data_IF_469214654950
#
_entry.id   IF_469214654950
#
_cell.length_a   1.000
_cell.length_b   1.000
_cell.length_c   1.000
_cell.angle_alpha   90.00
_cell.angle_beta   90.00
_cell.angle_gamma   90.00
#
_symmetry.space_group_name_H-M   'P 1'
#
loop_
_entity.id
_entity.type
_entity.pdbx_description
1 polymer ?
#
# COMPACT_ATOMS: atom_id res chain seq x y z
N UNK A 1 0.25 -10.71 -60.44
CA UNK A 1 0.53 -9.45 -59.90
C UNK A 1 1.59 -8.79 -60.75
N UNK A 2 1.22 -8.15 -61.46
CA UNK A 2 2.36 -6.91 -62.18
C UNK A 2 2.87 -5.86 -61.03
N UNK A 3 3.88 -5.45 -61.33
CA UNK A 3 4.51 -4.78 -60.44
C UNK A 3 4.33 -3.43 -60.66
N UNK A 4 3.07 -2.79 -61.18
CA UNK A 4 2.15 -1.39 -61.54
C UNK A 4 1.33 -1.93 -60.44
N UNK A 5 0.71 -3.16 -60.61
CA UNK A 5 -0.32 -3.21 -59.56
C UNK A 5 0.20 -3.38 -57.87
N UNK A 6 1.11 -4.25 -58.27
CA UNK A 6 1.63 -4.07 -56.20
C UNK A 6 2.18 -2.67 -55.89
N UNK A 7 3.02 -1.99 -56.66
CA UNK A 7 2.83 -0.47 -55.98
C UNK A 7 2.00 0.50 -55.78
N UNK A 8 0.52 0.25 -56.75
CA UNK A 8 -0.82 1.04 -56.54
C UNK A 8 -1.23 0.44 -55.38
N UNK A 9 -1.37 -0.87 -54.76
CA UNK A 9 -1.87 -1.75 -54.40
C UNK A 9 -1.06 -1.41 -52.67
N UNK A 10 0.33 -1.34 -52.44
CA UNK A 10 0.73 -0.51 -51.20
C UNK A 10 0.87 0.55 -50.91
N UNK A 11 0.58 1.93 -52.18
CA UNK A 11 0.32 3.23 -52.03
C UNK A 11 -1.44 2.87 -51.30
N UNK A 12 -2.21 2.44 -52.23
CA UNK A 12 -3.52 2.75 -51.56
C UNK A 12 -3.89 1.88 -50.00
N UNK A 13 -3.32 1.12 -49.86
CA UNK A 13 -3.26 0.83 -47.74
C UNK A 13 -2.80 1.43 -47.41
N UNK A 14 -1.23 2.56 -48.02
CA UNK A 14 -0.84 3.14 -46.95
C UNK A 14 -1.75 4.20 -46.70
N UNK A 15 -2.14 4.86 -47.75
CA UNK A 15 -3.31 6.00 -48.00
C UNK A 15 -4.14 5.36 -47.15
N UNK A 16 -4.82 4.69 -46.50
CA UNK A 16 -5.77 3.82 -45.63
C UNK A 16 -5.36 3.66 -44.50
N UNK A 17 -4.33 4.37 -44.33
CA UNK A 17 -3.71 3.79 -42.97
C UNK A 17 -3.61 2.14 -42.54
N UNK A 18 -3.48 0.98 -43.39
CA UNK A 18 -3.66 0.26 -43.24
C UNK A 18 -2.09 -0.23 -43.16
N UNK A 19 -1.27 -0.44 -42.88
CA UNK A 19 0.13 -0.38 -42.81
C UNK A 19 0.84 -1.89 -43.24
N UNK A 20 -0.11 -2.73 -42.83
CA UNK A 20 -0.17 -4.31 -42.35
C UNK A 20 -0.20 -4.79 -44.09
N UNK A 21 -1.47 -4.19 -44.67
CA UNK A 21 -1.90 -4.50 -45.82
C UNK A 21 -0.48 -4.07 -47.28
N UNK A 22 -0.16 -2.78 -46.49
CA UNK A 22 0.56 -2.08 -47.28
C UNK A 22 2.48 -2.66 -47.98
N UNK A 23 2.78 -3.00 -46.46
CA UNK A 23 4.05 -4.21 -46.49
C UNK A 23 3.89 -5.21 -46.97
N UNK A 24 2.55 -5.74 -47.02
CA UNK A 24 2.69 -6.97 -47.89
C UNK A 24 3.04 -6.75 -49.26
N UNK A 25 1.73 -5.84 -49.89
CA UNK A 25 2.06 -5.66 -51.27
C UNK A 25 3.53 -5.13 -51.53
N UNK A 26 4.03 -4.43 -50.56
CA UNK A 26 5.27 -3.95 -51.22
C UNK A 26 6.48 -4.84 -51.33
N UNK A 27 6.37 -6.23 -50.24
CA UNK A 27 7.11 -7.18 -50.21
C UNK A 27 6.57 -7.82 -51.74
N UNK A 28 5.59 -7.93 -51.96
CA UNK A 28 5.45 -8.25 -53.55
C UNK A 28 6.13 -7.63 -54.18
N UNK A 29 6.45 -6.25 -54.46
CA UNK A 29 6.85 -5.08 -55.41
C UNK A 29 8.46 -5.93 -55.19
N UNK A 30 8.98 -5.85 -54.33
CA UNK A 30 10.30 -6.13 -54.18
C UNK A 30 11.14 -6.82 -54.65
N UNK A 31 10.28 -8.16 -54.56
CA UNK A 31 10.42 -9.63 -55.32
C UNK A 31 10.65 -9.30 -56.85
N UNK A 32 9.95 -8.41 -57.36
CA UNK A 32 9.71 -8.42 -58.83
C UNK A 32 10.82 -7.24 -59.33
N UNK A 33 11.14 -6.46 -58.73
CA UNK A 33 12.37 -5.58 -59.07
C UNK A 33 12.78 -4.83 -57.54
N UNK A 34 13.78 -5.15 -57.40
CA UNK A 34 14.23 -4.77 -55.69
C UNK A 34 14.81 -3.32 -55.56
N UNK A 35 15.64 -3.32 -57.20
CA UNK A 35 16.44 -1.56 -57.35
C UNK A 35 15.52 -0.66 -57.53
N UNK A 36 14.27 -0.62 -58.12
CA UNK A 36 13.29 0.35 -58.49
C UNK A 36 13.13 1.53 -57.36
N UNK A 37 13.41 2.92 -57.89
CA UNK A 37 13.19 3.69 -57.09
C UNK A 37 12.08 3.94 -56.21
N UNK A 38 10.80 3.75 -57.35
CA UNK A 38 9.72 4.22 -57.02
C UNK A 38 9.51 2.79 -55.20
N UNK A 39 9.87 1.67 -55.36
CA UNK A 39 9.47 0.67 -54.71
C UNK A 39 10.70 1.05 -53.03
N UNK A 40 12.26 1.48 -53.53
CA UNK A 40 12.65 2.05 -52.33
C UNK A 40 11.94 3.33 -51.49
N UNK A 41 11.52 4.29 -52.69
CA UNK A 41 10.51 5.53 -51.95
C UNK A 41 9.19 5.48 -50.85
N UNK A 42 8.74 3.94 -51.31
CA UNK A 42 7.64 3.15 -50.59
C UNK A 42 8.24 2.54 -49.35
N UNK A 43 9.36 1.97 -49.41
CA UNK A 43 9.88 1.43 -48.22
C UNK A 43 10.34 2.32 -47.49
N UNK A 44 10.95 3.09 -47.56
CA UNK A 44 11.43 4.24 -46.48
C UNK A 44 10.52 5.32 -46.20
N UNK A 45 9.52 5.50 -46.76
CA UNK A 45 8.32 5.67 -46.33
C UNK A 45 7.13 4.88 -45.18
N UNK A 46 7.28 3.77 -45.42
CA UNK A 46 6.38 2.78 -44.77
C UNK A 46 7.42 2.70 -43.17
N UNK A 47 8.81 2.66 -43.60
CA UNK A 47 9.34 2.46 -42.27
C UNK A 47 9.98 3.07 -41.23
N UNK A 48 9.49 4.80 -42.20
CA UNK A 48 9.21 5.94 -40.99
C UNK A 48 7.84 6.07 -40.42
N UNK A 49 6.62 5.69 -41.26
CA UNK A 49 5.46 5.53 -40.63
C UNK A 49 5.26 4.51 -39.64
N UNK A 50 6.29 3.23 -40.05
CA UNK A 50 6.32 2.08 -38.72
C UNK A 50 6.73 2.63 -37.35
N UNK A 51 7.83 3.17 -37.57
CA UNK A 51 8.64 4.13 -36.31
C UNK A 51 7.93 4.94 -35.89
N UNK A 52 7.26 6.01 -36.31
CA UNK A 52 6.09 6.83 -35.22
C UNK A 52 5.40 6.15 -35.04
N UNK A 53 4.53 5.17 -35.29
CA UNK A 53 3.82 4.24 -34.56
C UNK A 53 4.68 3.55 -33.32
N UNK A 54 5.45 2.56 -33.50
CA UNK A 54 6.45 2.41 -32.22
C UNK A 54 7.38 3.17 -31.25
N UNK A 55 7.01 4.63 -31.41
CA UNK A 55 7.42 5.86 -30.64
C UNK A 55 6.43 5.93 -29.43
N UNK A 56 4.98 5.91 -30.04
CA UNK A 56 3.95 6.14 -29.02
C UNK A 56 3.47 4.77 -28.39
N UNK A 57 3.79 3.84 -28.45
CA UNK A 57 3.35 2.34 -27.51
C UNK A 57 4.84 2.24 -26.77
N UNK A 58 5.94 2.31 -27.15
CA UNK A 58 7.21 2.11 -26.20
C UNK A 58 7.11 3.11 -24.87
N UNK A 59 6.56 4.64 -25.18
CA UNK A 59 6.45 4.91 -24.16
C UNK A 59 5.38 4.75 -22.80
N UNK A 60 4.18 4.00 -23.68
CA UNK A 60 3.23 3.76 -23.03
C UNK A 60 2.96 2.72 -21.64
N UNK A 61 3.84 1.84 -22.57
CA UNK A 61 3.63 0.46 -21.72
C UNK A 61 4.74 -0.21 -20.87
N UNK A 62 5.95 0.02 -20.69
CA UNK A 62 6.84 0.43 -20.29
C UNK A 62 7.34 1.33 -18.61
N UNK A 63 6.40 2.15 -18.72
CA UNK A 63 7.32 3.58 -17.82
C UNK A 63 6.66 4.54 -16.76
N UNK A 64 4.96 4.40 -17.20
CA UNK A 64 4.08 5.79 -16.92
C UNK A 64 2.93 5.30 -16.16
N UNK A 65 2.45 4.41 -17.04
CA UNK A 65 0.91 3.49 -15.85
C UNK A 65 1.03 3.05 -14.96
N UNK A 66 2.01 1.97 -15.20
CA UNK A 66 2.57 1.47 -13.69
C UNK A 66 3.20 2.40 -12.87
N UNK A 67 3.73 2.66 -13.36
CA UNK A 67 4.90 3.58 -12.76
C UNK A 67 4.37 4.73 -11.54
N UNK A 68 3.34 5.46 -12.10
CA UNK A 68 2.55 6.24 -11.19
C UNK A 68 1.86 5.18 -10.47
N UNK A 69 0.74 4.70 -11.29
CA UNK A 69 -0.08 3.81 -10.24
C UNK A 69 0.36 3.10 -9.20
N UNK A 70 1.50 2.40 -9.10
CA UNK A 70 2.93 1.75 -8.29
C UNK A 70 3.15 2.67 -7.36
N UNK A 71 3.64 4.08 -7.95
CA UNK A 71 4.50 5.53 -7.00
C UNK A 71 3.23 5.86 -6.43
N UNK A 72 2.28 6.21 -7.13
CA UNK A 72 0.97 6.60 -6.64
C UNK A 72 0.20 5.91 -5.36
N UNK A 73 0.19 4.29 -5.29
CA UNK A 73 0.24 3.55 -4.09
C UNK A 73 1.08 3.33 -3.29
N UNK A 74 2.09 3.43 -3.87
CA UNK A 74 3.43 3.43 -3.18
C UNK A 74 4.15 4.96 -2.31
N UNK A 75 3.53 5.81 -2.75
CA UNK A 75 3.27 7.26 -2.42
C UNK A 75 1.98 7.31 -1.10
N UNK A 76 0.94 6.51 -1.28
CA UNK A 76 -0.18 6.21 -0.80
C UNK A 76 0.10 5.04 0.97
N UNK A 77 0.95 3.83 0.40
CA UNK A 77 0.87 3.04 0.77
C UNK A 77 2.59 3.88 2.10
N UNK A 78 3.18 4.67 1.79
CA UNK A 78 4.34 5.49 2.42
C UNK A 78 3.71 6.36 2.75
N UNK A 79 3.17 6.62 3.03
CA UNK A 79 2.07 7.81 3.36
C UNK A 79 2.06 7.19 5.14
N UNK A 80 3.13 7.27 5.90
CA UNK A 80 3.47 6.77 7.29
C UNK A 80 2.53 6.41 7.79
N UNK A 81 2.89 4.43 7.39
CA UNK A 81 3.02 3.68 8.79
C UNK A 81 3.73 3.71 10.04
N UNK A 82 3.05 4.66 10.52
CA UNK A 82 3.57 4.71 12.35
C UNK A 82 3.15 3.57 12.95
N UNK A 83 4.16 3.00 13.35
CA UNK A 83 4.21 1.57 14.49
C UNK A 83 3.80 2.39 16.10
N UNK A 84 2.68 1.97 16.58
CA UNK A 84 2.06 2.67 17.64
C UNK A 84 2.93 1.53 18.88
N UNK A 85 2.91 2.68 19.62
CA UNK A 85 3.69 1.72 21.15
C UNK A 85 2.88 2.23 22.31
N UNK A 86 2.92 2.03 23.53
CA UNK A 86 2.79 2.55 24.76
C UNK A 86 3.46 2.49 25.56
N UNK A 87 3.80 3.30 26.29
CA UNK A 87 5.00 3.44 27.23
C UNK A 87 4.37 3.70 28.69
N UNK A 88 4.90 2.70 30.00
CA UNK A 88 4.11 2.91 31.03
C UNK A 88 4.79 4.50 31.91
N UNK A 89 4.01 5.49 32.11
CA UNK A 89 4.31 6.32 32.50
C UNK A 89 4.05 6.67 34.19
N UNK A 90 3.33 5.90 35.03
CA UNK A 90 3.07 5.23 35.93
C UNK A 90 2.82 4.24 36.26
N UNK A 91 3.42 3.43 37.58
CA UNK A 91 2.60 2.16 37.79
C UNK A 91 4.27 1.54 37.62
N UNK A 92 4.32 0.45 38.51
CA UNK A 92 5.49 -0.58 38.76
C UNK A 92 6.66 -0.63 37.67
N UNK A 93 5.37 -0.98 36.29
CA UNK A 93 6.52 -0.91 35.25
C UNK A 93 7.19 0.56 34.42
N UNK A 94 6.76 1.65 35.22
CA UNK A 94 7.88 2.70 34.60
C UNK A 94 8.99 3.20 33.90
N UNK A 95 8.46 3.54 32.65
CA UNK A 95 9.80 3.73 31.77
C UNK A 95 9.63 2.40 30.95
N UNK A 96 8.73 1.18 30.76
CA UNK A 96 8.56 -0.06 29.76
C UNK A 96 7.87 0.64 28.61
N UNK A 97 8.49 0.08 27.54
CA UNK A 97 7.47 0.19 26.65
C UNK A 97 7.27 -0.85 25.82
N UNK A 98 6.02 -0.93 25.39
CA UNK A 98 5.59 -2.45 24.41
C UNK A 98 4.97 -1.53 23.09
N UNK A 99 5.00 -2.33 22.45
CA UNK A 99 4.76 -2.14 20.66
C UNK A 99 3.25 -2.90 20.59
N UNK A 100 2.86 -2.27 19.62
CA UNK A 100 1.47 -2.77 19.15
C UNK A 100 2.13 -3.67 17.74
N UNK A 101 2.00 -4.46 17.61
CA UNK A 101 2.74 -4.98 16.76
C UNK A 101 1.45 -6.13 16.15
N UNK A 102 0.68 -6.09 16.57
CA UNK A 102 -0.55 -6.73 16.33
C UNK A 102 -1.80 -6.62 15.90
N UNK A 103 -2.69 -6.63 15.10
CA UNK A 103 -3.97 -6.11 15.02
C UNK A 103 -4.89 -5.98 16.53
N UNK A 104 -4.72 -7.01 17.28
CA UNK A 104 -5.45 -6.71 18.56
C UNK A 104 -4.16 -7.31 20.04
N UNK A 105 -3.93 -6.51 20.75
CA UNK A 105 -3.05 -7.08 21.72
C UNK A 105 -3.57 -6.80 23.10
N UNK A 106 -3.79 -7.41 24.01
CA UNK A 106 -4.58 -7.90 24.64
C UNK A 106 -3.60 -7.56 26.17
N UNK A 107 -4.30 -6.51 27.02
CA UNK A 107 -3.34 -6.27 28.51
C UNK A 107 -4.37 -6.86 29.75
N UNK A 108 -3.60 -6.74 30.53
CA UNK A 108 -4.05 -7.20 31.67
C UNK A 108 -3.01 -7.78 32.89
N UNK A 109 -3.59 -8.16 34.30
CA UNK A 109 -2.47 -8.16 35.22
C UNK A 109 -1.91 -9.59 35.72
N UNK A 110 -2.18 -10.80 34.36
CA UNK A 110 -1.41 -12.10 34.41
C UNK A 110 -1.43 -12.24 32.76
N UNK A 111 -0.30 -13.04 32.55
CA UNK A 111 -0.44 -13.73 30.99
C UNK A 111 -1.22 -14.47 30.64
N UNK A 112 -1.59 -15.39 31.67
CA UNK A 112 -2.65 -16.45 30.76
C UNK A 112 -3.87 -17.02 31.72
N UNK A 113 -5.06 -17.51 30.82
CA UNK A 113 -6.26 -18.38 31.91
C UNK A 113 -7.12 -18.64 31.27
N UNK A 114 -7.71 -20.29 31.11
CA UNK A 114 -8.54 -19.75 30.51
C UNK A 114 -8.99 -20.29 28.73
N UNK A 115 -6.95 -20.28 28.52
CA UNK A 115 -7.08 -20.19 27.04
C UNK A 115 -7.15 -18.95 26.30
N UNK A 116 -7.34 -17.75 27.37
CA UNK A 116 -6.72 -16.28 26.63
C UNK A 116 -5.87 -15.62 27.07
N UNK A 117 -4.96 -14.78 26.63
CA UNK A 117 -3.92 -14.73 26.90
C UNK A 117 -3.76 -12.68 26.69
N UNK A 118 -2.96 -12.47 27.77
CA UNK A 118 -2.69 -11.03 27.37
C UNK A 118 -1.04 -11.27 27.05
N UNK A 119 -1.13 -10.13 25.48
CA UNK A 119 0.35 -10.21 25.17
C UNK A 119 1.20 -8.84 25.62
N UNK A 120 0.36 -8.38 26.85
CA UNK A 120 1.26 -7.36 27.67
C UNK A 120 0.60 -7.53 28.98
N UNK A 121 1.43 -7.86 30.02
CA UNK A 121 1.23 -8.04 31.35
C UNK A 121 1.81 -7.14 32.41
N UNK A 122 1.14 -6.22 32.53
CA UNK A 122 1.29 -5.21 33.82
C UNK A 122 1.40 -5.14 35.17
N UNK A 123 2.39 -5.37 35.62
CA UNK A 123 2.61 -5.48 37.28
C UNK A 123 1.59 -4.18 38.47
N UNK A 124 0.91 -5.00 38.91
CA UNK A 124 0.22 -4.01 39.94
C UNK A 124 0.28 -4.58 41.41
N UNK A 125 0.74 -3.76 42.42
CA UNK A 125 0.85 -4.06 43.50
C UNK A 125 -0.47 -4.20 44.19
N UNK A 126 -1.78 -3.57 44.12
CA UNK A 126 -2.82 -3.47 44.85
C UNK A 126 -3.82 -4.67 44.15
N UNK A 127 -3.81 -5.12 42.87
CA UNK A 127 -4.11 -5.98 41.84
C UNK A 127 -5.92 -5.76 41.55
N UNK A 128 -5.42 -4.36 41.66
CA UNK A 128 -6.30 -3.57 40.94
C UNK A 128 -6.87 -3.85 39.44
N UNK A 129 -6.02 -4.21 38.67
CA UNK A 129 -5.94 -4.50 37.01
C UNK A 129 -6.46 -5.56 37.38
N UNK A 130 -7.45 -6.16 36.36
CA UNK A 130 -8.01 -6.77 36.25
C UNK A 130 -7.13 -7.85 35.21
N UNK A 131 -7.57 -9.38 35.28
CA UNK A 131 -6.62 -10.40 34.56
C UNK A 131 -6.69 -10.16 32.72
N UNK A 132 -7.86 -9.83 32.61
CA UNK A 132 -7.98 -9.36 31.14
C UNK A 132 -8.55 -8.14 30.98
N UNK A 133 -8.06 -6.86 30.90
CA UNK A 133 -8.64 -5.82 31.41
C UNK A 133 -8.96 -4.18 30.45
N UNK A 134 -8.38 -4.66 29.38
CA UNK A 134 -8.18 -4.05 28.27
C UNK A 134 -7.66 -4.40 26.83
N UNK A 135 -8.11 -4.25 25.62
CA UNK A 135 -7.29 -4.41 24.42
C UNK A 135 -7.44 -3.22 23.81
N UNK A 136 -5.72 -2.95 22.97
CA UNK A 136 -5.74 -2.29 22.01
C UNK A 136 -6.06 -2.98 20.56
N UNK A 137 -6.83 -2.26 19.41
CA UNK A 137 -7.21 -2.32 18.28
C UNK A 137 -6.22 -1.43 17.40
N UNK A 138 -5.56 -2.15 16.58
CA UNK A 138 -4.61 -1.16 15.41
C UNK A 138 -5.16 -1.89 14.11
N UNK A 139 -6.23 -0.41 13.54
CA UNK A 139 -7.05 -1.20 12.40
C UNK A 139 -6.85 0.41 11.63
N UNK A 140 -6.60 0.05 10.14
CA UNK A 140 -6.03 1.31 9.01
C UNK A 140 -5.71 2.64 9.60
N UNK A 141 -4.93 2.59 10.04
CA UNK A 141 -3.74 2.76 10.81
C UNK A 141 -3.94 4.02 12.15
N UNK A 142 -5.30 3.37 12.85
CA UNK A 142 -5.80 3.97 13.44
C UNK A 142 -5.71 3.23 15.20
N UNK A 143 -5.56 3.77 16.23
CA UNK A 143 -4.93 2.91 17.46
C UNK A 143 -6.35 3.13 17.71
N UNK A 144 -7.03 2.12 18.52
CA UNK A 144 -8.05 1.93 19.39
C UNK A 144 -7.90 1.14 20.78
N UNK A 145 -8.52 1.30 21.59
CA UNK A 145 -8.39 0.66 22.81
C UNK A 145 -10.08 0.05 22.94
N UNK A 146 -10.43 -0.44 23.80
CA UNK A 146 -11.62 -1.24 24.17
C UNK A 146 -11.36 -1.72 25.90
N UNK A 147 -12.34 -1.21 26.48
CA UNK A 147 -12.36 -1.98 27.76
C UNK A 147 -12.63 -2.86 28.03
N UNK A 148 -12.29 -4.35 28.50
CA UNK A 148 -13.02 -5.50 28.03
C UNK A 148 -13.46 -6.18 29.48
N UNK A 149 -14.56 -4.86 29.90
CA UNK A 149 -15.70 -5.14 31.36
C UNK A 149 -14.50 -4.85 32.66
N UNK A 150 -13.72 -4.56 32.83
CA UNK A 150 -12.52 -4.58 33.92
C UNK A 150 -13.54 -3.74 35.07
N UNK A 151 -13.08 -4.86 36.49
CA UNK A 151 -13.56 -4.04 37.38
C UNK A 151 -13.42 -2.84 37.86
N UNK A 152 -12.49 -2.07 37.95
CA UNK A 152 -12.11 -0.64 38.50
C UNK A 152 -11.82 0.46 37.04
N UNK A 153 -12.49 -0.24 35.74
CA UNK A 153 -12.28 0.09 34.67
C UNK A 153 -11.16 1.10 34.09
N UNK A 154 -11.29 1.31 32.67
CA UNK A 154 -10.15 2.04 31.52
C UNK A 154 -10.59 3.43 31.82
N UNK A 155 -9.98 4.57 31.70
CA UNK A 155 -9.80 5.78 31.70
C UNK A 155 -8.71 6.42 30.38
N UNK A 156 -9.48 7.35 29.65
CA UNK A 156 -8.52 7.77 28.58
C UNK A 156 -8.67 9.36 28.95
N UNK A 157 -7.30 9.89 29.00
CA UNK A 157 -7.24 11.37 29.55
C UNK A 157 -8.08 11.49 30.40
N UNK A 158 -8.32 11.42 31.53
CA UNK A 158 -8.88 11.30 32.73
C UNK A 158 -11.03 10.78 32.63
N UNK A 159 -11.14 10.69 31.39
CA UNK A 159 -12.46 10.03 31.39
C UNK A 159 -12.79 8.98 31.22
N UNK A 160 -13.47 8.23 31.90
CA UNK A 160 -13.37 6.93 32.24
C UNK A 160 -14.61 6.54 30.51
N UNK A 161 -14.03 5.13 30.44
CA UNK A 161 -14.43 4.47 29.47
C UNK A 161 -15.87 3.60 29.76
N UNK A 162 -16.62 4.04 28.45
CA UNK A 162 -17.61 2.82 28.47
C UNK A 162 -17.12 0.97 28.02
N UNK A 163 -17.41 0.30 28.92
CA UNK A 163 -17.24 -1.00 28.72
C UNK A 163 -17.18 -1.58 27.37
N UNK A 164 -16.49 -2.11 26.43
CA UNK A 164 -16.78 -2.66 25.46
C UNK A 164 -17.28 -2.19 23.97
N UNK A 165 -16.68 -0.67 24.10
CA UNK A 165 -17.22 0.44 23.38
C UNK A 165 -15.30 0.58 22.36
N UNK A 166 -15.08 0.59 21.19
CA UNK A 166 -13.86 1.19 21.02
C UNK A 166 -13.62 2.96 21.31
N UNK A 167 -12.67 3.53 21.33
CA UNK A 167 -12.19 4.62 21.79
C UNK A 167 -10.96 5.05 21.22
N UNK A 168 -10.93 5.89 20.12
CA UNK A 168 -10.19 6.37 19.25
C UNK A 168 -8.55 6.67 20.12
N UNK A 169 -7.54 6.15 19.96
CA UNK A 169 -6.17 6.89 20.33
C UNK A 169 -5.25 7.75 19.88
N UNK A 170 -5.18 8.92 20.20
CA UNK A 170 -4.28 9.78 19.45
C UNK A 170 -2.53 9.54 20.07
N UNK A 171 -1.78 9.91 19.20
CA UNK A 171 -0.30 10.52 20.23
C UNK A 171 -0.16 11.24 20.96
N UNK A 172 0.35 10.43 22.13
CA UNK A 172 0.31 11.53 23.43
C UNK A 172 -1.11 11.02 24.84
N UNK A 173 -1.88 10.45 24.01
CA UNK A 173 -2.70 10.29 24.84
C UNK A 173 -2.31 9.37 26.09
N UNK A 174 -3.62 9.44 27.38
CA UNK A 174 -2.88 8.88 28.65
C UNK A 174 -4.09 7.94 28.96
N UNK A 175 -3.89 6.47 28.71
CA UNK A 175 -4.66 5.35 29.15
C UNK A 175 -4.29 5.20 30.75
N UNK A 176 -5.29 5.13 31.60
CA UNK A 176 -4.91 4.91 32.85
C UNK A 176 -5.88 3.63 33.21
N UNK A 177 -5.12 2.10 33.67
CA UNK A 177 -5.68 1.21 34.06
C UNK A 177 -5.77 1.01 35.69
N UNK A 178 -6.97 0.73 35.84
CA UNK A 178 -7.60 0.85 37.10
C UNK A 178 -7.30 1.85 38.46
N UNK A 179 -6.86 3.20 37.65
CA UNK A 179 -6.57 4.24 38.56
C UNK A 179 -5.01 4.12 38.63
N UNK A 180 -4.21 2.72 38.58
CA UNK A 180 -3.36 1.98 39.18
C UNK A 180 -1.85 2.73 38.38
N UNK A 181 -1.90 2.40 37.31
CA UNK A 181 -1.26 2.07 35.90
C UNK A 181 -1.56 3.05 34.76
N UNK A 182 -0.71 4.10 34.58
CA UNK A 182 -1.29 5.07 33.50
C UNK A 182 0.10 5.13 32.58
N UNK A 183 -0.51 4.36 31.08
CA UNK A 183 0.25 4.40 29.64
C UNK A 183 0.34 5.66 28.50
N UNK A 184 1.18 6.16 28.06
CA UNK A 184 1.25 7.02 26.91
C UNK A 184 1.08 6.54 25.78
N UNK A 185 0.63 6.82 25.02
CA UNK A 185 0.51 6.33 23.71
C UNK A 185 1.71 7.38 22.63
N UNK A 186 2.15 6.24 21.82
CA UNK A 186 3.31 6.72 20.99
C UNK A 186 3.32 6.41 19.33
N UNK A 187 3.39 6.99 19.00
CA UNK A 187 3.94 6.45 17.12
C UNK A 187 5.13 6.65 16.75
N UNK A 188 5.97 5.71 16.22
CA UNK A 188 7.33 5.58 15.74
C UNK A 188 7.39 6.18 14.29
N UNK A 189 8.52 6.13 13.52
CA UNK A 189 8.32 5.84 12.00
C UNK A 189 9.29 4.59 12.21
N UNK A 190 8.50 3.99 11.42
CA UNK A 190 9.11 2.52 11.05
C UNK A 190 10.15 2.65 10.27
N UNK A 191 12.12 2.58 10.88
CA UNK A 191 12.85 2.86 10.04
C UNK A 191 12.65 1.48 8.76
N UNK A 192 13.16 2.37 7.46
CA UNK A 192 13.32 1.19 6.09
C UNK A 192 14.36 0.76 6.40
N UNK A 193 14.01 -0.80 6.84
CA UNK A 193 15.47 -1.60 6.14
C UNK A 193 15.62 -1.76 4.74
#
# INVERSE_FOLDING_TARGET
MTLAQSIQAAEAAFLAGNLLAAEKALNAAERIAPDNPQVQALRSRLNYANQRRSSILAIGAAGVGTGCIALLAWIFAARRRRDPYIEVIVGLDKGKRFNIDKEVVMVGAIPEDGGTKNDIVLRDAERMISRFHARFHWKDGKLYIVDTNSYNGTFVDKKRLEPGKPVLLKGGSRVTFAGTCTVKVGFERRKKK
#
